data_IF_957010348658
#
_entry.id   IF_957010348658
#
_cell.length_a   1.000
_cell.length_b   1.000
_cell.length_c   1.000
_cell.angle_alpha   90.00
_cell.angle_beta   90.00
_cell.angle_gamma   90.00
#
_symmetry.space_group_name_H-M   'P 1'
#
loop_
_entity.id
_entity.type
_entity.pdbx_description
1 polymer ?
#
# COMPACT_ATOMS: atom_id res chain seq x y z
N UNK A 1 1.02 22.10 -8.32
CA UNK A 1 0.65 21.35 -9.35
C UNK A 1 0.07 19.88 -8.06
N UNK A 2 0.06 18.80 -9.10
CA UNK A 2 -1.05 17.78 -8.14
C UNK A 2 0.34 16.28 -8.48
N UNK A 3 0.42 15.77 -7.42
CA UNK A 3 1.01 14.54 -7.58
C UNK A 3 0.13 13.48 -7.28
N UNK A 4 -0.26 11.99 -7.85
CA UNK A 4 -1.13 11.29 -7.31
C UNK A 4 -0.21 9.77 -6.79
N UNK A 5 0.28 9.18 -5.94
CA UNK A 5 1.01 7.90 -5.80
C UNK A 5 0.20 7.03 -5.06
N UNK A 6 -0.03 6.00 -5.84
CA UNK A 6 -0.59 5.12 -5.71
C UNK A 6 0.59 3.39 -5.06
N UNK A 7 0.90 3.18 -4.14
CA UNK A 7 1.40 1.89 -3.42
C UNK A 7 0.87 1.26 -2.10
N UNK A 8 1.63 0.36 -2.18
CA UNK A 8 1.66 -0.96 -0.66
C UNK A 8 2.21 0.08 0.28
N UNK A 9 1.03 -0.39 1.43
CA UNK A 9 1.16 0.52 2.70
C UNK A 9 2.24 -1.08 3.49
N UNK A 10 3.15 -0.45 4.66
CA UNK A 10 3.30 -0.84 5.95
C UNK A 10 2.77 -0.62 6.92
N UNK A 11 2.23 -1.33 7.97
CA UNK A 11 1.30 -0.32 9.54
C UNK A 11 2.37 -0.61 10.49
N UNK A 12 2.58 -0.43 11.33
CA UNK A 12 3.19 -0.08 12.53
C UNK A 12 2.31 -1.81 13.73
N UNK A 13 1.50 -1.42 13.27
CA UNK A 13 0.43 -2.59 14.34
C UNK A 13 0.40 -3.57 13.47
N UNK A 14 1.24 -4.91 14.45
CA UNK A 14 1.34 -6.14 13.52
C UNK A 14 0.18 -6.76 13.36
N UNK A 15 -1.06 -6.61 14.47
CA UNK A 15 -2.04 -7.34 14.14
C UNK A 15 -2.94 -6.67 13.04
N UNK A 16 -3.09 -5.31 13.17
CA UNK A 16 -3.84 -4.78 11.85
C UNK A 16 -3.14 -5.11 10.69
N UNK A 17 -1.79 -4.69 11.01
CA UNK A 17 -0.84 -5.49 9.33
C UNK A 17 -0.73 -6.65 8.27
N UNK A 18 -1.03 -7.82 9.58
CA UNK A 18 -1.49 -8.97 8.93
C UNK A 18 -3.15 -9.32 8.77
N UNK A 19 -3.64 -8.58 9.64
CA UNK A 19 -5.53 -8.58 9.09
C UNK A 19 -5.87 -7.93 7.54
N UNK A 20 -4.84 -7.15 7.48
CA UNK A 20 -4.78 -6.14 6.20
C UNK A 20 -4.41 -7.21 4.48
N UNK A 21 -3.08 -7.50 5.03
CA UNK A 21 -2.74 -8.63 4.36
C UNK A 21 -4.10 -9.93 3.81
N UNK A 22 -4.40 -10.39 5.16
CA UNK A 22 -5.45 -12.02 4.62
C UNK A 22 -6.45 -10.90 4.11
N UNK A 23 -7.05 -10.06 4.25
CA UNK A 23 -8.37 -9.66 3.77
C UNK A 23 -8.58 -9.62 2.19
N UNK A 24 -6.46 -8.78 1.79
CA UNK A 24 -6.36 -8.46 0.44
C UNK A 24 -6.15 -9.78 -0.31
N UNK A 25 -5.98 -10.84 0.24
CA UNK A 25 -5.57 -12.57 -0.14
C UNK A 25 -7.20 -12.96 -0.50
N UNK A 26 -8.08 -12.60 0.63
CA UNK A 26 -9.25 -13.35 0.34
C UNK A 26 -9.69 -12.04 -0.56
N UNK A 27 -9.56 -11.27 -0.59
CA UNK A 27 -10.19 -10.59 -1.87
C UNK A 27 -10.00 -10.73 -3.21
N UNK A 28 -8.95 -11.22 -3.60
CA UNK A 28 -8.57 -11.65 -4.76
C UNK A 28 -8.76 -13.37 -4.88
N UNK A 29 -8.80 -14.36 -4.28
CA UNK A 29 -9.34 -15.38 -3.95
C UNK A 29 -10.84 -15.74 -4.45
N UNK A 30 -11.85 -14.21 -3.80
CA UNK A 30 -13.22 -14.28 -4.23
C UNK A 30 -13.14 -13.71 -5.67
N UNK A 31 -12.47 -13.23 -6.79
CA UNK A 31 -12.23 -12.45 -7.61
C UNK A 31 -11.77 -13.63 -8.71
N UNK A 32 -11.58 -15.30 -8.50
CA UNK A 32 -11.13 -15.78 -9.61
C UNK A 32 -9.47 -15.91 -9.41
N UNK A 33 -8.72 -15.13 -8.71
CA UNK A 33 -7.24 -16.10 -9.03
C UNK A 33 -6.98 -17.16 -8.04
N UNK A 34 -6.12 -17.59 -8.76
CA UNK A 34 -6.19 -19.31 -8.12
C UNK A 34 -5.11 -19.05 -7.37
N UNK A 35 -5.09 -19.67 -5.97
CA UNK A 35 -4.12 -20.19 -5.05
C UNK A 35 -2.41 -19.97 -5.55
N UNK A 36 -2.63 -20.57 -6.30
CA UNK A 36 -1.18 -20.27 -7.50
C UNK A 36 -0.73 -19.46 -8.05
N UNK A 37 -1.40 -18.66 -8.50
CA UNK A 37 -1.17 -17.29 -8.99
C UNK A 37 -0.94 -16.70 -7.75
N UNK A 38 -1.44 -16.48 -6.67
CA UNK A 38 -1.43 -16.00 -5.73
C UNK A 38 -0.04 -16.11 -5.31
N UNK A 39 0.52 -17.19 -5.38
CA UNK A 39 1.78 -18.08 -4.40
C UNK A 39 2.98 -17.26 -5.29
N UNK A 40 2.80 -17.26 -6.72
CA UNK A 40 3.74 -17.03 -7.48
C UNK A 40 4.08 -15.85 -7.96
N UNK A 41 3.12 -14.79 -7.57
CA UNK A 41 2.98 -13.39 -7.62
C UNK A 41 3.64 -13.29 -5.95
N UNK A 42 3.36 -13.47 -5.16
CA UNK A 42 3.56 -13.04 -3.76
C UNK A 42 5.43 -13.70 -4.13
N UNK A 43 5.65 -14.71 -4.03
CA UNK A 43 7.41 -14.88 -3.75
C UNK A 43 7.96 -14.34 -4.64
N UNK A 44 7.69 -14.10 -6.16
CA UNK A 44 7.94 -13.37 -6.72
C UNK A 44 8.66 -11.85 -6.56
N UNK A 45 7.82 -11.21 -5.68
CA UNK A 45 7.97 -10.15 -5.06
C UNK A 45 8.14 -9.77 -3.54
N UNK A 46 7.62 -10.29 -2.80
CA UNK A 46 7.76 -10.41 -1.08
C UNK A 46 9.43 -10.16 -1.01
N UNK A 47 9.97 -10.40 -1.57
CA UNK A 47 11.81 -10.38 -1.15
C UNK A 47 12.20 -9.36 -1.79
N UNK A 48 11.48 -8.62 -2.38
CA UNK A 48 11.93 -6.92 -3.40
C UNK A 48 11.54 -6.16 -3.02
N UNK A 49 10.37 -6.10 -3.37
CA UNK A 49 9.48 -4.80 -2.78
C UNK A 49 9.78 -4.62 -1.13
N UNK A 50 10.06 -3.07 -0.65
CA UNK A 50 9.78 -2.66 0.28
C UNK A 50 9.12 -1.41 0.53
N UNK A 51 7.93 -1.50 0.77
CA UNK A 51 6.60 -0.78 1.27
C UNK A 51 7.38 -0.08 2.33
N UNK A 52 6.89 1.61 2.13
CA UNK A 52 7.05 2.54 3.12
C UNK A 52 5.31 2.23 4.11
N UNK A 53 5.69 3.04 4.75
CA UNK A 53 3.96 3.34 6.08
C UNK A 53 3.71 4.73 5.37
N UNK A 54 2.64 4.73 5.23
CA UNK A 54 2.02 5.89 5.30
C UNK A 54 2.34 7.45 5.89
N UNK A 55 2.67 7.34 6.78
CA UNK A 55 3.90 8.83 7.80
C UNK A 55 5.06 8.71 7.41
N UNK A 56 5.84 7.50 6.73
CA UNK A 56 7.16 7.81 6.21
C UNK A 56 6.95 8.26 4.28
N UNK A 57 5.67 8.29 4.07
CA UNK A 57 5.15 9.07 2.46
C UNK A 57 4.87 10.36 3.26
N UNK A 58 4.09 10.82 4.08
CA UNK A 58 4.21 12.28 4.17
C UNK A 58 4.87 12.88 4.61
N UNK A 59 5.89 12.35 5.45
CA UNK A 59 6.79 12.94 5.58
C UNK A 59 8.10 12.98 4.47
N UNK A 60 8.06 12.18 3.57
CA UNK A 60 8.70 12.12 2.41
C UNK A 60 8.05 13.94 1.49
N UNK A 61 6.87 13.58 1.27
CA UNK A 61 6.11 14.84 0.59
C UNK A 61 6.52 16.07 1.38
N UNK A 62 6.81 16.28 2.79
CA UNK A 62 6.90 17.42 3.27
C UNK A 62 8.20 17.92 3.08
N UNK A 63 8.83 17.46 3.35
CA UNK A 63 10.68 17.04 2.89
C UNK A 63 11.46 17.67 1.40
N UNK A 64 10.06 17.25 0.81
CA UNK A 64 10.48 18.04 -0.80
C UNK A 64 9.77 18.96 -1.09
N UNK A 65 8.60 19.92 -0.61
CA UNK A 65 8.24 20.77 -0.30
C UNK A 65 6.71 21.09 -0.85
N UNK A 66 6.11 19.33 -1.04
CA UNK A 66 4.64 19.48 -0.93
C UNK A 66 3.77 20.52 -0.26
N UNK A 67 2.84 21.36 -0.03
CA UNK A 67 2.54 22.15 0.54
C UNK A 67 0.87 21.33 1.26
N UNK A 68 0.38 19.93 0.96
CA UNK A 68 -0.19 19.40 1.74
C UNK A 68 0.09 17.90 1.28
N UNK A 69 -1.02 17.08 1.99
CA UNK A 69 -0.66 15.43 1.08
C UNK A 69 -1.55 14.58 2.15
N UNK A 70 -2.61 13.79 1.69
CA UNK A 70 -3.58 13.11 2.20
C UNK A 70 -3.55 12.04 1.55
N UNK A 71 -3.62 10.51 2.40
CA UNK A 71 -4.67 9.46 1.46
C UNK A 71 -6.23 9.87 1.16
N UNK A 72 -6.05 9.68 -0.29
CA UNK A 72 -8.00 10.02 -0.82
C UNK A 72 -8.80 8.66 -0.70
N UNK A 73 -7.80 7.24 -1.24
CA UNK A 73 -7.92 6.08 -1.14
C UNK A 73 -7.42 5.37 -0.31
N UNK A 74 -7.76 4.36 -0.02
CA UNK A 74 -7.42 3.15 0.83
C UNK A 74 -8.15 1.95 0.62
N UNK A 75 -7.67 0.67 0.03
CA UNK A 75 -8.29 -0.36 0.03
C UNK A 75 -7.38 -1.87 0.69
N UNK A 76 -7.87 -1.79 2.06
CA UNK A 76 -6.53 -3.05 2.71
C UNK A 76 -5.31 -2.50 2.75
N UNK A 77 -4.00 -3.31 2.41
CA UNK A 77 -2.67 -2.78 2.72
C UNK A 77 -2.64 -1.86 1.52
N UNK A 78 -3.54 -1.39 0.58
CA UNK A 78 -3.00 -0.98 -1.00
C UNK A 78 -3.46 0.31 -0.82
N UNK A 79 -3.28 2.02 -0.98
CA UNK A 79 -3.84 2.75 -0.93
C UNK A 79 -3.20 3.98 -1.91
N UNK A 80 -3.89 5.19 -2.08
CA UNK A 80 -3.30 6.22 -3.20
C UNK A 80 -3.52 7.60 -2.33
N UNK A 81 -2.30 8.15 -2.37
CA UNK A 81 -2.07 9.46 -1.64
C UNK A 81 -2.47 10.36 -2.75
N UNK A 82 -2.67 11.89 -2.56
CA UNK A 82 -2.67 13.12 -3.44
C UNK A 82 -1.73 13.88 -2.58
N UNK A 83 -0.52 14.67 -3.48
CA UNK A 83 0.37 15.43 -2.64
C UNK A 83 0.67 16.98 -3.27
N UNK A 84 -0.35 17.97 -3.02
CA UNK A 84 -0.06 19.56 -3.62
C UNK A 84 1.19 20.08 -2.96
N UNK A 85 1.97 20.72 -4.36
CA UNK A 85 2.98 21.80 -4.70
C UNK A 85 2.58 22.98 -4.41
#
# INVERSE_FOLDING_TARGET
GILILSEKYIFDDEQVHELLIDLHHDFKRANGYSELEISQKRSAIENVMRPDSIAAHKELFAKIGFSSSEVWFQFFNFGSMIAIK
#
